data_IF_525852030077
#
_entry.id   IF_525852030077
#
_cell.length_a   1.000
_cell.length_b   1.000
_cell.length_c   1.000
_cell.angle_alpha   90.00
_cell.angle_beta   90.00
_cell.angle_gamma   90.00
#
_symmetry.space_group_name_H-M   'P 1'
#
loop_
_entity.id
_entity.type
_entity.pdbx_description
1 polymer ?
#
# COMPACT_ATOMS: atom_id res chain seq x y z
N UNK A 1 -8.54 22.82 4.16
CA UNK A 1 -7.07 21.79 5.03
C UNK A 1 -6.39 22.44 6.73
N UNK A 2 -5.48 23.93 5.71
CA UNK A 2 -4.73 25.01 6.10
C UNK A 2 -5.41 25.54 7.06
N UNK A 3 -6.55 25.62 7.19
CA UNK A 3 -7.86 27.02 8.01
C UNK A 3 -7.66 26.08 9.05
N UNK A 4 -7.96 24.61 9.28
CA UNK A 4 -8.08 23.79 10.50
C UNK A 4 -7.10 23.39 10.77
N UNK A 5 -5.54 24.00 10.40
CA UNK A 5 -4.61 23.42 11.10
C UNK A 5 -3.52 21.91 10.98
N UNK A 6 -4.37 21.29 9.68
CA UNK A 6 -3.85 20.32 9.26
C UNK A 6 -2.59 20.68 8.31
N UNK A 7 -1.14 20.25 8.90
CA UNK A 7 -0.40 20.55 7.71
C UNK A 7 0.28 18.96 6.79
N UNK A 8 -0.18 18.08 7.23
CA UNK A 8 0.08 17.18 6.03
C UNK A 8 -1.07 16.50 5.81
N UNK A 9 -1.18 16.03 4.18
CA UNK A 9 -1.97 15.35 3.67
C UNK A 9 -1.81 14.15 3.25
N UNK A 10 -1.94 12.75 3.47
CA UNK A 10 -1.91 11.80 2.51
C UNK A 10 -2.76 11.54 1.41
N UNK A 11 -2.57 10.82 0.29
CA UNK A 11 -3.37 10.78 -0.94
C UNK A 11 -2.84 10.15 -1.76
N UNK A 12 -3.77 9.28 -2.75
CA UNK A 12 -3.11 8.21 -3.35
C UNK A 12 -3.75 8.84 -4.17
N UNK A 13 -2.89 8.32 -5.85
CA UNK A 13 -2.58 8.74 -7.36
C UNK A 13 -3.12 7.00 -8.02
N UNK A 14 -3.93 6.56 -7.52
CA UNK A 14 -4.28 5.20 -8.08
C UNK A 14 -5.57 5.23 -8.81
N UNK A 15 -5.54 4.38 -10.06
CA UNK A 15 -7.12 4.19 -11.12
C UNK A 15 -7.41 3.18 -10.50
N UNK A 16 -8.74 3.04 -10.55
CA UNK A 16 -10.04 2.22 -10.44
C UNK A 16 -10.40 1.19 -8.85
N UNK A 17 -9.42 1.31 -8.47
CA UNK A 17 -9.21 0.65 -6.70
C UNK A 17 -7.88 1.26 -6.43
N UNK A 18 -7.97 1.54 -4.82
CA UNK A 18 -6.27 1.91 -4.30
C UNK A 18 -5.47 0.72 -3.80
N UNK A 19 -6.03 -0.38 -3.15
CA UNK A 19 -5.62 -1.42 -2.92
C UNK A 19 -6.07 -3.05 -3.22
N UNK A 20 -5.31 -3.71 -3.94
CA UNK A 20 -5.94 -5.19 -4.06
C UNK A 20 -5.67 -5.92 -3.10
N UNK A 21 -6.58 -6.91 -3.08
CA UNK A 21 -6.64 -8.21 -2.01
C UNK A 21 -7.30 -9.04 -2.24
N UNK A 22 -6.85 -10.39 -2.18
CA UNK A 22 -7.21 -11.94 -3.33
C UNK A 22 -8.17 -12.63 -2.02
N UNK A 23 -7.86 -12.25 -0.66
CA UNK A 23 -8.54 -12.59 1.17
C UNK A 23 -8.57 -11.73 1.86
N UNK A 24 -9.36 -11.62 1.94
CA UNK A 24 -9.64 -10.64 3.53
C UNK A 24 -9.56 -10.97 4.67
N UNK A 25 -9.62 -12.39 4.81
CA UNK A 25 -9.35 -12.85 5.50
C UNK A 25 -8.78 -14.02 5.91
N UNK A 26 -7.89 -14.01 5.37
CA UNK A 26 -6.44 -14.96 5.46
C UNK A 26 -6.29 -15.92 6.62
N UNK A 27 -6.64 -17.27 7.31
CA UNK A 27 -6.26 -17.37 8.70
C UNK A 27 -4.67 -18.05 8.84
N UNK A 28 -3.99 -17.15 9.84
CA UNK A 28 -2.84 -17.63 10.40
C UNK A 28 -2.51 -18.30 11.30
N UNK A 29 -1.00 -19.33 11.47
CA UNK A 29 -1.53 -20.29 12.42
C UNK A 29 -1.65 -19.91 13.84
N UNK A 30 -1.29 -18.64 13.85
CA UNK A 30 -1.83 -18.44 15.27
C UNK A 30 -3.32 -17.94 16.04
N UNK A 31 -3.87 -18.62 14.59
CA UNK A 31 -5.61 -17.98 14.73
C UNK A 31 -6.27 -17.14 14.35
N UNK A 32 -5.17 -16.14 14.19
CA UNK A 32 -5.52 -14.58 13.86
C UNK A 32 -5.52 -14.67 12.26
N UNK A 33 -6.35 -13.54 11.76
CA UNK A 33 -6.73 -13.12 10.50
C UNK A 33 -6.20 -11.99 10.08
N UNK A 34 -5.30 -12.04 8.61
CA UNK A 34 -4.84 -11.21 8.17
C UNK A 34 -5.30 -10.78 6.25
N UNK A 35 -4.97 -10.10 6.08
CA UNK A 35 -5.20 -9.43 4.47
C UNK A 35 -4.15 -10.66 3.78
N UNK A 36 -4.38 -10.81 2.69
CA UNK A 36 -3.55 -11.88 1.27
C UNK A 36 -4.02 -11.72 -0.04
N UNK A 37 -2.15 -11.30 -0.45
CA UNK A 37 -3.35 -11.29 -1.99
C UNK A 37 -2.14 -12.70 -2.68
N UNK A 38 -2.96 -12.48 -3.89
CA UNK A 38 -2.26 -14.31 -4.31
C UNK A 38 -2.84 -14.11 -5.98
N UNK A 39 -1.49 -14.23 -6.75
CA UNK A 39 -1.47 -13.89 -8.01
C UNK A 39 -2.53 -14.81 -8.66
N UNK A 40 -2.29 -16.03 -8.34
CA UNK A 40 -3.26 -17.09 -9.07
C UNK A 40 -4.35 -16.98 -9.05
N UNK A 41 -5.17 -16.54 -7.64
CA UNK A 41 -6.45 -16.15 -6.91
C UNK A 41 -6.87 -14.65 -8.28
N UNK A 42 -5.66 -13.65 -8.28
CA UNK A 42 -5.76 -12.47 -9.29
C UNK A 42 -6.03 -12.92 -10.25
N UNK A 43 -5.29 -13.88 -10.87
CA UNK A 43 -5.41 -13.88 -12.75
C UNK A 43 -6.50 -15.01 -12.79
N UNK A 44 -7.18 -15.41 -12.11
CA UNK A 44 -8.33 -16.02 -12.05
C UNK A 44 -9.28 -14.90 -11.98
N UNK A 45 -9.80 -14.07 -11.23
CA UNK A 45 -10.42 -13.19 -11.00
C UNK A 45 -10.31 -12.06 -12.95
N UNK A 46 -9.48 -11.98 -13.18
CA UNK A 46 -9.29 -11.32 -14.49
C UNK A 46 -9.40 -11.59 -15.54
N UNK A 47 -9.13 -12.94 -15.53
CA UNK A 47 -9.45 -14.47 -16.68
C UNK A 47 -11.19 -14.58 -16.57
N UNK A 48 -11.49 -15.16 -15.86
CA UNK A 48 -12.54 -15.42 -15.86
C UNK A 48 -14.26 -14.59 -15.22
N UNK A 49 -13.42 -13.85 -13.85
CA UNK A 49 -14.56 -12.86 -13.59
C UNK A 49 -14.82 -11.48 -14.15
N UNK A 50 -13.92 -10.75 -14.58
CA UNK A 50 -13.54 -9.84 -14.85
C UNK A 50 -13.88 -10.08 -16.51
N UNK A 51 -13.14 -11.06 -16.90
CA UNK A 51 -12.97 -11.56 -18.53
C UNK A 51 -12.87 -9.98 -19.22
N UNK A 52 -11.46 -9.97 -18.45
CA UNK A 52 -10.18 -8.94 -19.25
C UNK A 52 -10.36 -9.11 -20.32
N UNK A 53 -10.20 -8.44 -22.07
CA UNK A 53 -9.98 -8.77 -23.05
C UNK A 53 -8.36 -8.96 -23.60
N UNK A 54 -7.74 -10.43 -23.98
CA UNK A 54 -6.52 -10.81 -23.73
C UNK A 54 -5.94 -10.87 -22.87
N UNK A 55 -6.49 -10.99 -21.56
CA UNK A 55 -6.03 -11.46 -20.60
C UNK A 55 -4.80 -12.22 -19.92
N UNK A 56 -5.19 -13.10 -20.98
CA UNK A 56 -4.19 -14.38 -21.10
C UNK A 56 -2.80 -14.07 -21.43
N UNK A 57 -2.89 -13.26 -22.29
CA UNK A 57 -1.71 -12.68 -23.21
C UNK A 57 -0.42 -12.18 -21.92
N UNK A 58 -0.99 -11.67 -20.86
CA UNK A 58 -0.07 -10.97 -19.48
C UNK A 58 0.56 -12.48 -18.99
N UNK A 59 0.53 -13.62 -19.30
CA UNK A 59 0.66 -14.97 -18.50
C UNK A 59 1.11 -15.74 -19.45
N UNK A 60 2.46 -16.62 -18.74
CA UNK A 60 2.68 -18.11 -19.26
C UNK A 60 2.05 -18.82 -19.41
N UNK A 61 2.12 -20.17 -20.34
CA UNK A 61 0.77 -21.06 -20.30
C UNK A 61 0.55 -22.08 -19.80
N UNK A 62 2.13 -22.01 -18.52
CA UNK A 62 2.19 -23.41 -17.52
C UNK A 62 1.03 -22.31 -16.75
N UNK A 63 1.82 -20.96 -16.09
CA UNK A 63 0.42 -20.34 -15.08
C UNK A 63 -0.66 -20.27 -15.54
N UNK A 64 -1.28 -20.27 -16.76
CA UNK A 64 -2.56 -20.33 -17.07
C UNK A 64 -3.24 -21.48 -17.05
N UNK A 65 -3.01 -23.12 -16.88
CA UNK A 65 -2.86 -24.06 -16.62
C UNK A 65 -3.11 -24.26 -15.01
N UNK A 66 -2.05 -23.49 -14.23
CA UNK A 66 -2.44 -23.75 -12.99
C UNK A 66 -4.14 -22.72 -12.70
N UNK A 67 -3.89 -21.83 -13.09
CA UNK A 67 -4.93 -20.26 -12.83
C UNK A 67 -6.49 -21.37 -13.19
N UNK A 68 -6.41 -22.12 -14.75
CA UNK A 68 -7.39 -23.04 -15.05
C UNK A 68 -7.90 -23.91 -13.76
N UNK A 69 -6.92 -24.54 -13.46
CA UNK A 69 -7.26 -25.63 -12.35
C UNK A 69 -7.97 -25.19 -11.28
N UNK A 70 -7.04 -24.05 -10.96
CA UNK A 70 -7.76 -23.24 -9.07
C UNK A 70 -9.15 -22.41 -9.60
N UNK A 71 -9.18 -22.05 -10.85
CA UNK A 71 -10.47 -21.54 -10.86
C UNK A 71 -11.81 -22.74 -11.36
N UNK A 72 -11.79 -23.88 -12.14
CA UNK A 72 -12.54 -25.14 -11.94
C UNK A 72 -12.31 -25.41 -10.34
N UNK A 73 -11.94 -25.74 -9.85
CA UNK A 73 -11.72 -26.05 -8.14
C UNK A 73 -12.70 -24.95 -7.47
N UNK A 74 -12.91 -24.12 -7.73
CA UNK A 74 -13.81 -23.41 -6.74
C UNK A 74 -15.29 -23.34 -6.47
N UNK A 75 -15.74 -23.57 -5.25
CA UNK A 75 -17.76 -23.53 -5.44
C UNK A 75 -17.82 -22.13 -5.79
N UNK A 76 -19.06 -21.87 -6.23
CA UNK A 76 -19.57 -20.55 -6.33
C UNK A 76 -19.45 -19.52 -5.44
N UNK A 77 -19.65 -19.93 -4.07
CA UNK A 77 -19.64 -19.00 -2.84
C UNK A 77 -17.63 -18.28 -3.05
N UNK A 78 -17.13 -19.16 -3.07
CA UNK A 78 -15.56 -19.02 -3.22
C UNK A 78 -15.44 -18.15 -3.98
N UNK A 79 -16.12 -18.13 -5.65
CA UNK A 79 -16.11 -17.14 -6.77
C UNK A 79 -16.52 -15.59 -6.21
N UNK A 80 -18.01 -16.23 -5.41
CA UNK A 80 -18.42 -14.99 -5.22
C UNK A 80 -17.30 -14.09 -3.76
N UNK A 81 -17.01 -14.51 -3.01
CA UNK A 81 -16.03 -14.31 -2.33
C UNK A 81 -14.70 -13.80 -2.92
N UNK A 82 -14.10 -14.32 -3.21
CA UNK A 82 -12.93 -13.63 -4.52
C UNK A 82 -13.27 -12.01 -4.94
N UNK A 83 -14.21 -12.55 -5.52
CA UNK A 83 -15.05 -11.42 -6.31
C UNK A 83 -15.46 -10.05 -5.40
N UNK A 84 -15.93 -10.26 -4.46
CA UNK A 84 -16.09 -8.91 -3.34
C UNK A 84 -14.85 -8.60 -2.52
N UNK A 85 -13.85 -9.73 -2.28
CA UNK A 85 -12.28 -9.45 -1.62
C UNK A 85 -11.75 -8.09 -2.78
N UNK A 86 -11.71 -8.34 -3.97
CA UNK A 86 -10.97 -7.51 -5.43
C UNK A 86 -11.99 -6.21 -5.09
N UNK A 87 -12.87 -6.28 -4.92
CA UNK A 87 -14.00 -5.19 -5.42
C UNK A 87 -14.23 -4.87 -3.82
N UNK A 88 -13.29 -5.05 -2.98
CA UNK A 88 -13.62 -4.00 -1.25
C UNK A 88 -13.50 -2.56 -1.11
N UNK A 89 -12.29 -2.17 -2.57
CA UNK A 89 -12.23 -0.87 -2.38
C UNK A 89 -11.26 -0.28 -1.11
N UNK A 90 -11.55 0.71 -1.32
CA UNK A 90 -10.86 1.82 -0.02
C UNK A 90 -11.71 1.40 1.72
N UNK A 91 -11.10 1.80 2.87
CA UNK A 91 -11.56 1.73 3.60
C UNK A 91 -12.14 3.10 3.79
N UNK A 92 -13.46 3.31 4.52
CA UNK A 92 -14.39 4.15 4.34
C UNK A 92 -15.19 4.42 3.24
N UNK A 93 -15.24 3.81 2.26
CA UNK A 93 -16.32 3.53 1.25
C UNK A 93 -17.36 2.59 1.48
N UNK A 94 -18.34 3.24 1.59
CA UNK A 94 -19.99 2.67 2.46
C UNK A 94 -20.48 1.46 1.17
N UNK A 95 -19.90 1.86 -0.50
CA UNK A 95 -20.41 1.62 -1.04
C UNK A 95 -19.16 0.75 -1.87
N UNK A 96 -20.10 -0.25 -1.87
CA UNK A 96 -18.82 -1.22 -2.95
C UNK A 96 -19.41 -1.38 -4.01
N UNK A 97 -18.46 -1.28 -4.93
CA UNK A 97 -18.74 -0.97 -6.72
C UNK A 97 -18.87 -2.51 -7.09
N UNK A 98 -20.37 -2.84 -7.79
CA UNK A 98 -20.13 -3.50 -8.05
C UNK A 98 -19.64 -4.40 -9.88
N UNK A 99 -19.80 -5.59 -9.76
CA UNK A 99 -18.95 -5.53 -10.71
C UNK A 99 -19.06 -5.15 -12.08
N UNK A 100 -20.15 -4.46 -12.74
CA UNK A 100 -20.15 -4.20 -14.11
C UNK A 100 -19.76 -2.69 -14.00
N UNK A 101 -20.12 -1.82 -13.50
CA UNK A 101 -19.47 -0.44 -12.42
C UNK A 101 -18.13 -0.41 -12.50
N UNK A 102 -17.30 -1.66 -12.41
CA UNK A 102 -15.93 -2.25 -11.97
C UNK A 102 -15.64 -2.38 -13.45
N UNK A 103 -16.35 -3.11 -14.37
CA UNK A 103 -15.84 -3.84 -15.92
C UNK A 103 -15.68 -1.99 -16.36
N UNK A 104 -16.97 -1.35 -16.64
CA UNK A 104 -16.73 -0.14 -17.17
C UNK A 104 -16.02 0.97 -16.87
N UNK A 105 -15.79 0.91 -15.41
CA UNK A 105 -14.63 1.80 -15.15
C UNK A 105 -13.11 1.67 -15.48
N UNK A 106 -12.99 -0.09 -15.47
CA UNK A 106 -11.63 -0.28 -15.86
C UNK A 106 -11.46 -0.86 -16.96
N UNK A 107 -12.39 -0.59 -18.48
CA UNK A 107 -12.22 -0.42 -19.72
C UNK A 107 -11.57 1.62 -20.25
N UNK A 108 -12.14 2.18 -19.50
CA UNK A 108 -11.92 3.04 -19.47
C UNK A 108 -10.16 3.58 -19.27
N UNK A 109 -9.95 2.97 -17.72
CA UNK A 109 -8.60 3.03 -17.47
C UNK A 109 -7.03 2.73 -18.11
N UNK A 110 -7.97 1.20 -18.84
CA UNK A 110 -7.35 0.22 -19.43
C UNK A 110 -6.44 1.00 -20.81
N UNK A 111 -7.16 2.31 -21.37
CA UNK A 111 -6.47 3.06 -22.34
C UNK A 111 -5.28 4.37 -22.31
N UNK A 112 -4.89 4.21 -20.73
CA UNK A 112 -4.35 4.93 -20.30
C UNK A 112 -2.62 4.59 -20.07
N UNK A 113 -1.85 4.64 -20.90
CA UNK A 113 -0.80 3.75 -20.81
C UNK A 113 0.23 4.37 -19.61
N UNK A 114 0.93 3.39 -19.23
CA UNK A 114 2.06 4.03 -18.09
C UNK A 114 2.37 5.43 -17.78
N UNK A 115 3.15 5.63 -19.21
CA UNK A 115 3.56 7.11 -19.33
C UNK A 115 2.38 8.12 -19.50
N UNK A 116 1.62 7.70 -20.11
CA UNK A 116 0.07 9.12 -19.94
C UNK A 116 -0.18 9.10 -18.24
N UNK A 117 -0.13 7.98 -17.71
CA UNK A 117 -0.33 8.25 -16.08
C UNK A 117 0.40 9.07 -15.61
N UNK A 118 1.48 8.79 -15.52
CA UNK A 118 3.05 9.68 -15.16
C UNK A 118 2.74 11.30 -15.61
N UNK A 119 2.44 11.78 -16.92
CA UNK A 119 2.15 13.01 -17.43
C UNK A 119 1.35 13.07 -16.55
N UNK A 120 0.39 12.46 -16.04
CA UNK A 120 -1.39 13.13 -15.41
C UNK A 120 -1.14 13.49 -13.78
N UNK A 121 0.02 12.84 -13.67
CA UNK A 121 0.43 12.70 -11.96
C UNK A 121 1.37 13.99 -12.02
N UNK A 122 2.36 14.43 -12.92
CA UNK A 122 3.28 15.55 -13.17
C UNK A 122 2.37 16.69 -13.26
N UNK A 123 1.13 16.82 -14.41
CA UNK A 123 0.17 17.66 -14.37
C UNK A 123 -0.69 17.82 -13.05
N UNK A 124 -0.45 17.31 -12.65
CA UNK A 124 -1.52 17.36 -11.18
C UNK A 124 -0.87 17.99 -9.92
N UNK A 125 0.10 17.63 -9.83
CA UNK A 125 1.54 17.91 -8.74
C UNK A 125 1.53 19.26 -9.12
N UNK A 126 1.91 19.33 -10.30
CA UNK A 126 2.17 21.14 -11.18
C UNK A 126 1.03 21.93 -10.73
N UNK A 127 -0.39 22.19 -10.70
CA UNK A 127 -1.07 22.51 -10.08
C UNK A 127 -1.55 22.58 -8.74
N UNK A 128 -1.11 21.87 -7.92
CA UNK A 128 -1.53 21.29 -6.30
C UNK A 128 -0.70 21.73 -5.76
N UNK A 129 1.02 21.45 -6.08
CA UNK A 129 1.65 21.74 -4.84
C UNK A 129 2.14 23.15 -4.66
N UNK A 130 2.09 24.45 -5.64
CA UNK A 130 2.41 25.70 -5.38
C UNK A 130 1.58 26.09 -4.80
N UNK A 131 0.12 25.48 -4.33
CA UNK A 131 -0.49 26.15 -3.29
C UNK A 131 -1.19 25.42 -1.92
N UNK A 132 -0.36 24.20 -2.03
CA UNK A 132 0.11 23.55 -0.63
C UNK A 132 1.29 24.21 -0.32
N UNK A 133 2.61 24.71 -0.57
CA UNK A 133 3.55 25.32 -0.23
C UNK A 133 3.13 26.62 0.28
N UNK A 134 2.26 27.45 -0.35
CA UNK A 134 2.21 28.75 -0.10
C UNK A 134 0.76 28.47 1.07
N UNK A 135 0.52 27.93 1.55
CA UNK A 135 -0.23 27.10 2.52
C UNK A 135 0.22 26.74 3.86
N UNK A 136 1.80 26.29 3.58
CA UNK A 136 2.51 25.26 4.48
C UNK A 136 1.80 23.99 4.40
N UNK A 137 1.47 23.39 3.54
CA UNK A 137 1.20 22.17 3.56
C UNK A 137 2.03 21.02 2.58
N UNK A 138 1.72 20.05 3.34
CA UNK A 138 2.50 19.06 3.10
C UNK A 138 1.82 17.65 2.32
N UNK A 139 1.94 17.44 0.76
CA UNK A 139 1.08 16.87 0.01
C UNK A 139 1.88 15.32 -0.05
N UNK A 140 1.50 14.03 0.89
CA UNK A 140 2.49 12.83 0.67
C UNK A 140 1.89 11.85 0.26
N UNK A 141 2.03 12.11 -0.81
CA UNK A 141 1.11 10.80 -2.04
C UNK A 141 2.16 9.26 -1.37
N UNK A 142 0.59 8.59 -1.08
CA UNK A 142 1.10 6.84 -1.03
C UNK A 142 1.37 5.94 -1.53
N UNK A 143 2.22 4.82 -1.56
CA UNK A 143 2.77 4.12 -3.18
C UNK A 143 1.66 3.44 -3.04
N UNK A 144 1.44 2.13 -4.35
CA UNK A 144 0.76 1.26 -5.31
C UNK A 144 1.23 0.20 -4.17
N UNK A 145 -0.40 -0.08 -3.87
CA UNK A 145 -0.81 -1.26 -3.02
C UNK A 145 -1.31 -2.55 -3.74
N UNK A 146 -1.29 -3.36 -4.30
CA UNK A 146 0.25 -3.79 -4.64
C UNK A 146 1.28 -3.08 -5.21
N UNK A 147 2.74 -2.79 -5.29
CA UNK A 147 3.70 -2.57 -5.94
C UNK A 147 4.19 -2.78 -7.55
N UNK A 148 2.93 -2.90 -8.14
CA UNK A 148 2.91 -3.63 -9.46
C UNK A 148 1.67 -3.48 -9.96
N UNK A 149 1.51 -3.60 -11.64
CA UNK A 149 0.42 -3.82 -12.49
C UNK A 149 -0.53 -5.05 -11.38
N UNK A 150 -2.01 -4.68 -11.98
CA UNK A 150 -3.21 -5.43 -11.63
C UNK A 150 -4.09 -5.07 -12.84
N UNK A 151 -4.47 -6.32 -13.00
CA UNK A 151 -5.74 -6.38 -14.11
C UNK A 151 -5.24 -5.18 -15.24
N UNK A 152 -4.19 -5.59 -15.38
CA UNK A 152 -3.70 -4.54 -16.90
C UNK A 152 -3.26 -3.10 -16.99
N UNK A 153 -3.51 -2.99 -15.57
CA UNK A 153 -3.67 -1.11 -14.65
C UNK A 153 -2.10 -1.04 -14.57
N UNK A 154 -1.53 -0.19 -15.19
CA UNK A 154 -0.37 0.57 -14.55
C UNK A 154 -0.75 1.14 -13.39
N UNK A 155 1.08 0.67 -12.83
CA UNK A 155 0.90 1.34 -11.48
C UNK A 155 2.41 2.22 -11.51
N UNK A 156 2.10 3.69 -10.61
CA UNK A 156 3.37 4.61 -11.54
C UNK A 156 4.29 5.17 -9.81
N UNK A 157 3.97 4.72 -8.96
CA UNK A 157 4.33 4.87 -7.51
C UNK A 157 4.71 3.80 -6.74
N UNK A 158 5.38 2.57 -7.36
CA UNK A 158 5.90 1.81 -6.69
C UNK A 158 6.82 1.10 -6.18
N UNK A 159 8.14 2.02 -6.97
CA UNK A 159 9.57 1.96 -7.02
C UNK A 159 10.19 3.15 -6.90
N UNK A 160 11.40 2.84 -6.50
CA UNK A 160 12.52 3.49 -6.43
C UNK A 160 12.57 5.26 -7.65
N UNK A 161 12.20 4.23 -9.03
CA UNK A 161 12.78 5.26 -10.23
C UNK A 161 11.32 6.10 -10.12
N UNK A 162 10.06 5.64 -9.80
CA UNK A 162 8.99 6.01 -9.89
C UNK A 162 8.46 7.14 -9.11
N UNK A 163 9.38 6.72 -7.76
CA UNK A 163 9.13 7.68 -6.43
C UNK A 163 10.45 9.40 -6.91
N UNK A 164 11.73 8.93 -7.63
CA UNK A 164 12.33 9.85 -8.24
C UNK A 164 11.54 10.60 -9.18
N UNK A 165 11.02 9.89 -10.17
CA UNK A 165 10.25 10.44 -11.24
C UNK A 165 9.07 12.01 -10.53
N UNK A 166 8.27 11.17 -9.56
CA UNK A 166 7.22 12.24 -9.05
C UNK A 166 7.93 13.11 -8.43
N UNK A 167 9.04 13.19 -7.45
CA UNK A 167 9.59 14.22 -7.10
C UNK A 167 10.19 15.89 -7.85
N UNK A 168 11.06 14.81 -8.68
CA UNK A 168 11.61 15.49 -9.71
C UNK A 168 10.67 16.16 -10.74
N UNK A 169 9.27 15.77 -10.78
CA UNK A 169 8.45 16.15 -11.61
C UNK A 169 7.69 17.57 -11.37
N UNK A 170 8.18 18.31 -10.12
CA UNK A 170 7.57 19.09 -9.06
C UNK A 170 8.39 19.84 -7.93
N UNK A 171 9.60 20.28 -7.58
CA UNK A 171 10.57 20.43 -6.84
C UNK A 171 10.41 21.44 -6.13
N UNK A 172 9.19 20.55 -4.74
CA UNK A 172 9.07 21.52 -4.00
C UNK A 172 9.25 20.76 -2.48
N UNK A 173 9.50 21.36 -1.53
CA UNK A 173 9.26 20.90 0.22
C UNK A 173 7.66 20.57 0.50
N UNK A 174 6.71 20.75 -0.38
CA UNK A 174 5.56 20.40 -0.35
C UNK A 174 5.40 19.53 -0.81
N UNK A 175 5.97 18.73 -2.17
CA UNK A 175 5.31 17.42 -2.58
C UNK A 175 6.59 16.43 -1.83
N UNK A 176 5.70 15.32 -1.57
CA UNK A 176 6.89 14.28 -1.12
C UNK A 176 6.02 12.86 -0.99
N UNK A 177 6.20 12.18 0.03
CA UNK A 177 5.90 11.12 -0.17
C UNK A 177 5.60 10.29 1.60
N UNK A 178 4.25 9.64 1.19
CA UNK A 178 3.72 8.49 2.18
C UNK A 178 4.75 7.42 2.36
N UNK A 179 5.67 7.13 3.00
CA UNK A 179 6.45 5.53 3.31
C UNK A 179 5.69 4.82 3.65
N UNK A 180 4.84 4.05 3.17
CA UNK A 180 4.55 2.72 3.49
C UNK A 180 5.65 1.38 2.75
N UNK A 181 6.15 0.88 4.62
CA UNK A 181 6.74 -0.27 4.14
C UNK A 181 6.46 -1.55 4.34
N UNK A 182 5.05 -1.63 3.70
CA UNK A 182 4.27 -2.43 3.44
C UNK A 182 3.98 -2.53 2.41
N UNK A 183 3.59 -1.76 1.43
CA UNK A 183 3.10 -1.52 0.39
C UNK A 183 4.69 -1.94 -0.84
N UNK A 184 5.41 -0.89 -0.52
CA UNK A 184 6.87 -0.93 -1.11
C UNK A 184 7.52 -2.26 -1.18
N UNK A 185 7.41 -2.74 0.12
CA UNK A 185 7.94 -3.96 0.53
C UNK A 185 7.03 -5.14 0.19
N UNK A 186 5.89 -5.32 -0.35
CA UNK A 186 5.50 -6.58 -1.22
C UNK A 186 6.09 -6.71 -2.70
N UNK A 187 6.81 -5.72 -2.63
CA UNK A 187 8.44 -6.54 -3.67
C UNK A 187 9.38 -6.37 -3.09
N UNK A 188 10.35 -7.77 -3.38
CA UNK A 188 11.51 -7.48 -3.16
C UNK A 188 12.86 -6.70 -3.45
N UNK A 189 12.33 -6.49 -4.79
CA UNK A 189 13.21 -5.07 -5.66
C UNK A 189 13.04 -4.07 -4.90
N UNK A 190 12.47 -3.58 -4.22
CA UNK A 190 12.33 -2.26 -3.69
C UNK A 190 13.41 -2.38 -2.15
N UNK A 191 14.68 -1.64 -2.12
CA UNK A 191 15.14 -1.66 -0.84
C UNK A 191 14.70 -0.35 0.02
N UNK A 192 14.01 -0.63 0.91
CA UNK A 192 12.91 0.01 1.48
C UNK A 192 14.41 1.16 2.26
N UNK A 193 15.34 0.93 2.58
CA UNK A 193 16.27 1.72 3.71
C UNK A 193 17.00 2.05 2.95
N UNK A 194 17.41 2.18 1.15
CA UNK A 194 17.69 3.16 0.49
C UNK A 194 16.87 4.33 0.21
N UNK A 195 15.53 4.11 0.20
CA UNK A 195 14.29 4.87 -0.50
C UNK A 195 14.38 6.00 0.91
N UNK A 196 14.82 6.18 2.14
CA UNK A 196 14.89 6.16 2.92
C UNK A 196 15.82 7.43 3.34
N UNK A 197 17.07 6.99 2.84
CA UNK A 197 18.21 7.49 2.97
C UNK A 197 17.97 8.32 1.98
N UNK A 198 17.74 7.93 0.62
CA UNK A 198 17.71 8.92 -0.30
C UNK A 198 16.75 9.93 -0.39
N UNK A 199 15.27 9.55 0.01
CA UNK A 199 14.36 10.44 -0.16
C UNK A 199 13.79 10.99 1.16
N UNK A 200 14.64 10.15 2.43
CA UNK A 200 13.83 10.88 3.85
C UNK A 200 13.93 12.21 3.93
N UNK A 201 14.32 13.27 3.96
CA UNK A 201 13.48 14.70 3.58
C UNK A 201 12.11 14.94 2.69
N UNK A 202 11.84 14.16 2.19
CA UNK A 202 10.53 14.26 1.56
C UNK A 202 9.32 13.36 2.16
N UNK A 203 9.86 13.05 2.85
CA UNK A 203 8.69 11.56 3.29
C UNK A 203 8.21 12.58 4.41
N UNK A 204 6.76 12.81 4.24
CA UNK A 204 6.03 13.51 5.18
C UNK A 204 5.32 12.57 6.09
N UNK A 205 4.83 11.73 5.69
CA UNK A 205 4.49 10.48 6.63
C UNK A 205 4.73 9.15 6.34
N UNK A 206 4.57 8.44 7.56
CA UNK A 206 5.14 7.10 7.55
C UNK A 206 4.21 6.08 8.03
N UNK A 207 3.84 5.26 7.14
CA UNK A 207 2.97 3.88 7.49
C UNK A 207 4.04 2.68 7.52
N UNK A 208 3.99 2.25 8.64
CA UNK A 208 5.13 0.98 9.37
C UNK A 208 4.10 -0.46 8.82
N UNK A 209 4.36 -0.90 7.97
CA UNK A 209 3.60 -2.29 7.99
C UNK A 209 4.66 -3.48 7.45
N UNK A 210 4.12 -4.66 7.76
CA UNK A 210 5.17 -5.57 7.34
C UNK A 210 4.61 -6.94 6.52
N UNK A 211 5.05 -7.46 5.83
CA UNK A 211 4.46 -8.10 5.11
C UNK A 211 5.31 -9.61 4.64
N UNK A 212 4.84 -11.13 4.58
CA UNK A 212 5.34 -12.22 4.57
C UNK A 212 5.37 -12.55 2.83
N UNK A 213 6.21 -12.07 2.26
CA UNK A 213 6.53 -12.43 0.71
C UNK A 213 6.71 -13.92 0.70
N UNK A 214 5.92 -14.65 -0.28
CA UNK A 214 5.98 -16.18 -0.66
C UNK A 214 6.83 -16.27 -2.44
N UNK A 215 7.54 -17.59 -2.38
CA UNK A 215 8.20 -17.74 -3.96
C UNK A 215 6.96 -17.90 -4.87
N UNK A 216 5.93 -18.06 -4.52
CA UNK A 216 4.88 -17.91 -5.64
C UNK A 216 4.62 -17.12 -6.14
N UNK A 217 5.10 -15.60 -5.93
CA UNK A 217 4.61 -13.95 -6.03
C UNK A 217 3.42 -13.80 -4.68
N UNK A 218 2.91 -14.53 -3.71
CA UNK A 218 1.48 -14.22 -3.09
C UNK A 218 2.77 -13.22 -1.62
N UNK A 219 1.66 -12.89 -1.47
CA UNK A 219 1.92 -12.08 0.27
C UNK A 219 0.35 -12.12 1.16
N UNK A 220 1.29 -12.30 2.20
CA UNK A 220 -0.10 -11.62 3.33
C UNK A 220 0.58 -11.09 4.01
N UNK A 221 -0.35 -9.97 5.07
CA UNK A 221 0.01 -9.03 5.86
C UNK A 221 0.96 -9.71 7.15
N UNK A 222 1.83 -9.83 7.51
CA UNK A 222 2.68 -9.73 8.61
C UNK A 222 2.92 -9.29 9.84
N UNK A 223 3.12 -9.77 11.08
CA UNK A 223 3.42 -9.03 12.36
C UNK A 223 4.15 -8.25 12.33
N UNK A 224 4.14 -7.09 13.13
CA UNK A 224 5.07 -5.90 12.22
C UNK A 224 6.36 -6.04 12.47
N UNK A 225 7.13 -7.24 13.40
CA UNK A 225 7.87 -6.77 13.67
C UNK A 225 8.89 -8.19 12.77
N UNK A 226 7.77 -9.06 12.46
CA UNK A 226 8.21 -10.36 11.87
C UNK A 226 7.94 -10.14 10.36
N UNK A 227 8.68 -10.73 9.46
CA UNK A 227 8.29 -10.83 7.77
C UNK A 227 9.46 -10.69 7.13
N UNK A 228 9.11 -9.92 6.01
CA UNK A 228 9.78 -10.06 4.71
C UNK A 228 10.33 -8.22 4.79
N UNK A 229 9.62 -8.05 5.61
CA UNK A 229 10.26 -6.20 6.12
C UNK A 229 11.46 -6.24 6.94
N UNK A 230 12.63 -5.96 6.90
CA UNK A 230 13.71 -5.60 8.18
C UNK A 230 13.38 -4.35 8.88
N UNK A 231 11.87 -4.63 9.82
CA UNK A 231 11.58 -3.50 10.21
C UNK A 231 12.47 -2.47 11.25
N UNK A 232 12.94 -3.66 11.89
CA UNK A 232 14.45 -2.45 12.54
C UNK A 232 15.52 -2.18 11.62
N UNK A 233 15.81 -2.40 10.42
CA UNK A 233 16.76 -1.57 9.55
C UNK A 233 15.96 -0.60 9.24
N UNK A 234 14.63 -0.44 8.56
CA UNK A 234 13.73 0.23 8.34
C UNK A 234 13.52 1.81 9.73
N UNK A 235 12.99 1.00 10.72
CA UNK A 235 13.18 2.29 11.93
C UNK A 235 14.24 2.70 12.08
N UNK A 236 15.65 2.21 12.16
CA UNK A 236 17.09 2.91 12.42
C UNK A 236 17.18 3.64 11.24
N UNK A 237 17.02 3.79 10.15
CA UNK A 237 16.91 4.75 8.79
C UNK A 237 15.95 5.85 9.13
N UNK A 238 14.49 5.64 9.55
CA UNK A 238 13.67 6.77 9.95
C UNK A 238 14.39 7.58 10.82
N UNK A 239 14.51 7.09 12.14
CA UNK A 239 15.29 7.58 13.75
C UNK A 239 16.23 8.51 12.98
N UNK A 240 16.96 7.77 11.92
CA UNK A 240 18.61 8.37 11.69
C UNK A 240 18.00 9.81 10.96
N UNK A 241 17.16 9.90 9.91
CA UNK A 241 16.29 11.03 9.54
C UNK A 241 15.74 11.72 10.12
N UNK A 242 15.28 11.35 11.11
CA UNK A 242 14.32 12.58 12.29
C UNK A 242 15.38 12.91 13.15
N UNK A 243 16.99 12.30 13.39
CA UNK A 243 17.86 13.28 14.13
C UNK A 243 18.70 14.22 13.71
N UNK A 244 18.56 13.81 11.89
CA UNK A 244 19.12 14.90 10.91
C UNK A 244 18.45 16.12 10.76
N UNK A 245 17.02 16.04 10.49
CA UNK A 245 16.17 16.76 10.57
C UNK A 245 16.25 18.21 11.88
N UNK A 246 16.03 17.43 13.09
CA UNK A 246 16.48 18.02 14.46
C UNK A 246 17.54 19.14 14.40
N UNK A 247 18.89 18.11 13.89
CA UNK A 247 19.97 18.69 13.97
C UNK A 247 19.64 19.97 12.82
N UNK A 248 19.31 20.36 11.97
CA UNK A 248 18.85 21.24 11.04
C UNK A 248 17.59 22.44 11.36
N UNK A 249 17.57 22.11 12.85
CA UNK A 249 16.50 23.09 13.25
C UNK A 249 15.22 22.93 13.01
N UNK A 250 14.77 21.71 11.92
CA UNK A 250 13.29 21.15 11.71
C UNK A 250 12.77 20.57 12.53
N UNK A 251 12.13 21.34 13.95
CA UNK A 251 11.56 20.65 14.74
C UNK A 251 10.12 19.92 14.31
N UNK A 252 10.44 18.95 13.50
CA UNK A 252 9.10 18.21 12.57
C UNK A 252 9.36 17.03 13.29
N UNK A 253 8.58 16.40 14.24
CA UNK A 253 8.00 14.85 14.18
C UNK A 253 7.64 14.85 13.07
N UNK A 254 7.87 13.59 12.11
CA UNK A 254 7.14 12.67 10.97
C UNK A 254 6.41 11.94 11.24
N UNK A 255 4.73 12.15 11.25
CA UNK A 255 3.87 11.37 11.98
C UNK A 255 3.55 10.11 11.39
N UNK A 256 4.26 9.06 12.01
CA UNK A 256 4.31 7.29 12.28
C UNK A 256 2.70 6.39 12.63
N UNK A 257 2.45 5.62 11.92
CA UNK A 257 1.45 4.79 12.40
C UNK A 257 1.78 3.39 12.00
N UNK A 258 1.03 2.21 12.54
CA UNK A 258 0.69 0.75 12.01
C UNK A 258 -0.08 0.88 11.41
N UNK A 259 0.17 0.56 9.82
CA UNK A 259 -0.97 0.14 8.98
C UNK A 259 -2.00 -0.07 8.91
N UNK A 260 -1.97 -1.65 8.90
CA UNK A 260 -2.92 -2.41 9.12
C UNK A 260 -2.45 -3.31 10.56
N UNK A 261 -3.66 -4.00 10.98
CA UNK A 261 -3.30 -5.43 12.20
C UNK A 261 -4.15 -5.90 11.67
N UNK A 262 -3.50 -7.50 12.69
CA UNK A 262 -4.10 -8.41 12.22
C UNK A 262 -5.77 -8.74 12.96
N UNK A 263 -6.82 -9.20 12.71
CA UNK A 263 -8.08 -9.63 13.22
C UNK A 263 -7.00 -10.57 14.31
N UNK A 264 -7.66 -10.31 15.97
CA UNK A 264 -7.40 -11.11 16.94
C UNK A 264 -7.79 -10.75 18.33
N UNK A 265 -8.07 -11.96 19.40
CA UNK A 265 -8.60 -11.76 19.98
C UNK A 265 -10.40 -11.41 20.25
N UNK A 266 -10.43 -10.24 20.42
CA UNK A 266 -11.96 -10.12 20.93
C UNK A 266 -12.40 -9.34 19.60
N UNK A 267 -11.82 -8.54 18.73
CA UNK A 267 -12.01 -7.95 17.40
C UNK A 267 -12.67 -9.19 16.47
N UNK A 268 -12.23 -10.42 16.79
CA UNK A 268 -12.63 -11.69 16.18
C UNK A 268 -13.97 -12.03 16.54
N UNK A 269 -14.74 -11.67 17.24
CA UNK A 269 -16.07 -11.28 17.93
C UNK A 269 -16.81 -10.37 17.25
N UNK A 270 -15.99 -9.56 16.96
CA UNK A 270 -16.84 -8.64 16.47
C UNK A 270 -18.14 -8.52 15.19
N UNK A 271 -19.18 -8.12 15.71
CA UNK A 271 -20.30 -7.93 14.35
C UNK A 271 -20.84 -6.98 14.00
N UNK A 272 -20.14 -5.49 14.20
CA UNK A 272 -20.22 -4.54 13.26
C UNK A 272 -19.24 -4.74 12.03
N UNK A 273 -19.69 -4.34 11.15
CA UNK A 273 -18.56 -4.01 9.89
C UNK A 273 -17.24 -2.84 10.08
N UNK A 274 -16.49 -3.73 10.38
CA UNK A 274 -15.06 -3.05 10.24
C UNK A 274 -13.74 -3.61 9.21
N UNK A 275 -13.43 -2.55 8.33
CA UNK A 275 -12.49 -2.80 7.53
C UNK A 275 -11.77 -4.26 7.78
N UNK A 276 -11.08 -5.06 7.09
CA UNK A 276 -9.96 -6.17 7.48
C UNK A 276 -9.10 -5.25 7.63
N UNK A 277 -8.44 -5.87 7.95
CA UNK A 277 -6.94 -5.21 8.13
C UNK A 277 -6.59 -3.83 9.26
N UNK A 278 -7.84 -3.53 9.52
CA UNK A 278 -8.25 -2.19 10.37
C UNK A 278 -8.57 -2.41 11.88
N UNK A 279 -8.25 -4.00 12.23
CA UNK A 279 -8.51 -4.21 13.85
C UNK A 279 -8.02 -3.66 14.51
N UNK A 280 -9.08 -2.81 15.80
CA UNK A 280 -8.27 -1.36 17.09
C UNK A 280 -7.27 -2.50 17.92
N UNK A 281 -7.41 -3.86 17.62
CA UNK A 281 -6.17 -4.90 19.23
C UNK A 281 -5.09 -4.94 17.82
N UNK A 282 -5.13 -4.97 17.29
CA UNK A 282 -4.04 -5.61 15.67
C UNK A 282 -3.22 -4.40 15.88
N UNK A 283 -3.57 -3.34 15.44
CA UNK A 283 -2.92 -1.91 15.20
C UNK A 283 -2.62 -1.32 16.61
N UNK A 284 -3.31 -1.76 17.76
CA UNK A 284 -2.51 -1.07 18.82
C UNK A 284 -1.58 -2.08 19.40
N UNK A 285 -1.38 -3.18 18.89
CA UNK A 285 -0.36 -4.20 19.23
C UNK A 285 1.18 -3.68 18.24
N UNK A 286 0.24 -3.52 17.41
CA UNK A 286 1.61 -3.02 16.18
C UNK A 286 2.21 -1.55 16.74
N UNK A 287 1.36 -0.68 17.25
CA UNK A 287 1.62 0.91 17.95
C UNK A 287 2.85 0.78 18.94
N UNK A 288 2.43 -0.28 20.31
CA UNK A 288 3.19 -0.72 21.13
C UNK A 288 4.64 -1.55 20.83
N UNK A 289 4.78 -2.60 19.62
CA UNK A 289 5.65 -3.01 19.07
C UNK A 289 6.69 -2.18 19.25
N UNK A 290 6.01 -0.83 17.79
CA UNK A 290 6.42 0.05 16.52
C UNK A 290 7.31 1.14 17.61
N UNK A 291 6.49 1.52 18.80
CA UNK A 291 7.19 2.06 19.92
C UNK A 291 8.36 2.16 20.54
N UNK A 292 7.88 0.35 21.22
CA UNK A 292 9.15 -0.21 21.67
C UNK A 292 10.46 0.18 21.02
N UNK A 293 10.65 -0.87 19.75
CA UNK A 293 11.56 -0.55 18.66
C UNK A 293 12.19 0.80 18.52
N UNK A 294 11.10 1.91 18.12
CA UNK A 294 11.89 3.24 17.93
C UNK A 294 12.18 3.52 19.40
N UNK A 295 12.05 3.64 20.31
CA UNK A 295 12.45 4.14 21.57
C UNK A 295 14.08 3.32 21.97
N UNK A 296 14.55 2.08 21.83
CA UNK A 296 14.93 1.28 21.93
C UNK A 296 16.44 2.20 20.96
N UNK A 297 16.48 1.60 19.74
CA UNK A 297 16.61 2.11 18.68
C UNK A 297 17.18 3.87 18.77
N UNK A 298 16.36 4.65 19.03
CA UNK A 298 16.67 6.02 19.41
C UNK A 298 17.82 6.14 20.80
N UNK A 299 17.58 5.30 21.46
CA UNK A 299 18.64 5.03 22.86
C UNK A 299 20.04 4.96 22.18
N UNK A 300 20.23 3.61 21.49
CA UNK A 300 21.20 3.26 21.34
C UNK A 300 22.01 4.29 20.13
N UNK A 301 21.30 5.50 19.21
CA UNK A 301 21.96 6.03 18.14
C UNK A 301 22.00 7.54 18.99
N UNK A 302 21.49 7.68 20.38
CA UNK A 302 22.19 8.99 21.39
C UNK A 302 23.08 8.80 22.58
N UNK A 303 23.45 6.89 22.92
CA UNK A 303 24.42 6.95 23.52
C UNK A 303 25.54 7.09 23.14
#
# INVERSE_FOLDING_TARGET
LAKNDIKVVCYNFMQLIDWTRTNLDYKLPNGASALKYDPLAAAAFDIYILKRENAEKDYNDEFLQEVSTFFKSLSTAEVSKLEKSILAGMPGSRKLIDLEEFKKNHKTVLAISKNKLQDNLAYFLKAIIPEAEKLGVKMAIHPDDPPFSVFGVPRIVSNYEELKFLLDACPSPSNGLTFCSGSLGASSENDLVKIINDFGDKIHFIHLRNVQRNENGSFYEAEHLKGSVPMEKVMKAIVEEQIKRNQKGEIVNIPMRPDHGHVLLDDMNRQDDFYSGYSLIGRALGLAQLSGLEMGIRESLLS
#
